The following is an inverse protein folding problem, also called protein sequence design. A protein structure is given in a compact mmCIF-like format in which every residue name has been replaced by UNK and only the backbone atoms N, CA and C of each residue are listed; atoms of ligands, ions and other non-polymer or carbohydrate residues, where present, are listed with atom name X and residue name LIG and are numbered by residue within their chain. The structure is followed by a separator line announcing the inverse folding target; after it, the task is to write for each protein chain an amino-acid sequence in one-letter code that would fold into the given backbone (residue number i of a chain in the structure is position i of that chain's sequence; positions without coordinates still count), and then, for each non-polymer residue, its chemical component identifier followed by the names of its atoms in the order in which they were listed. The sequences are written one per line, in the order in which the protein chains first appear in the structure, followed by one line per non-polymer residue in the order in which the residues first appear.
data_IF_404640828940
#
_entry.id   IF_404640828940
#
_cell.length_a   1.000
_cell.length_b   1.000
_cell.length_c   1.000
_cell.angle_alpha   90.00
_cell.angle_beta   90.00
_cell.angle_gamma   90.00
#
_symmetry.space_group_name_H-M   'P 1'
#
loop_
_entity.id
_entity.type
_entity.pdbx_description
1 polymer ?
#
# COMPACT_ATOMS: atom_id res chain seq x y z
N UNK A 1 14.20 21.23 -25.75
CA UNK A 1 14.68 20.83 -25.46
C UNK A 1 15.03 20.50 -24.77
N UNK A 2 14.47 20.38 -25.02
CA UNK A 2 14.79 20.43 -24.37
C UNK A 2 14.92 20.53 -23.32
N UNK A 3 15.19 20.98 -23.38
CA UNK A 3 15.07 21.14 -22.22
C UNK A 3 14.56 20.75 -21.49
N UNK A 4 13.75 21.17 -21.03
CA UNK A 4 13.61 21.44 -20.57
C UNK A 4 13.27 20.14 -20.26
N UNK A 5 12.25 20.03 -20.15
CA UNK A 5 11.83 19.27 -19.04
C UNK A 5 12.64 18.72 -18.78
N UNK A 6 12.88 18.54 -18.27
CA UNK A 6 13.79 17.90 -18.11
C UNK A 6 14.02 17.32 -17.39
N UNK A 7 13.68 17.46 -15.87
CA UNK A 7 14.11 17.02 -14.83
C UNK A 7 13.47 15.95 -14.75
N UNK A 8 12.70 15.61 -14.82
CA UNK A 8 11.81 14.37 -14.65
C UNK A 8 12.41 13.57 -15.71
N UNK A 9 12.08 14.23 -16.95
CA UNK A 9 12.43 13.11 -18.27
C UNK A 9 13.87 12.86 -18.61
N UNK A 10 14.73 13.51 -17.79
CA UNK A 10 16.04 13.73 -17.94
C UNK A 10 16.73 12.13 -16.96
N UNK A 11 15.69 11.92 -15.88
CA UNK A 11 16.22 11.14 -14.92
C UNK A 11 15.72 10.17 -15.08
N UNK A 12 14.87 9.82 -15.76
CA UNK A 12 14.28 8.26 -16.56
C UNK A 12 15.28 8.47 -17.71
N UNK A 13 15.44 9.45 -18.57
CA UNK A 13 16.44 9.09 -19.75
C UNK A 13 17.65 8.60 -19.15
N UNK A 14 18.57 9.03 -18.93
CA UNK A 14 19.63 8.31 -18.17
C UNK A 14 19.90 7.21 -17.54
N UNK A 15 18.80 7.20 -16.71
CA UNK A 15 18.24 5.75 -16.54
C UNK A 15 17.83 4.65 -17.03
N UNK A 16 17.74 5.04 -18.30
CA UNK A 16 17.67 4.41 -19.35
C UNK A 16 17.88 2.87 -19.55
N UNK A 17 19.58 3.05 -19.81
CA UNK A 17 19.98 1.33 -20.05
C UNK A 17 19.58 0.58 -19.22
N UNK A 18 19.43 1.06 -17.66
CA UNK A 18 19.02 -0.19 -16.90
C UNK A 18 17.44 0.07 -16.10
N UNK A 19 16.82 1.39 -16.94
CA UNK A 19 15.77 1.69 -16.11
C UNK A 19 14.42 0.66 -16.28
N UNK A 20 14.69 -0.26 -17.62
CA UNK A 20 13.60 -1.24 -17.80
C UNK A 20 13.39 -2.18 -16.52
N UNK A 21 14.33 -2.63 -16.18
CA UNK A 21 14.20 -3.91 -14.70
C UNK A 21 13.48 -2.56 -13.71
N UNK A 22 14.27 -1.72 -13.22
CA UNK A 22 13.57 -1.06 -12.00
C UNK A 22 12.41 0.01 -12.11
N UNK A 23 12.20 0.49 -13.58
CA UNK A 23 11.01 0.77 -13.53
C UNK A 23 9.81 -0.34 -13.39
N UNK A 24 10.36 -1.22 -14.82
CA UNK A 24 8.76 -2.15 -13.99
C UNK A 24 8.36 -2.79 -12.76
N UNK A 25 9.65 -2.73 -11.87
CA UNK A 25 9.77 -3.11 -10.16
C UNK A 25 8.96 -1.95 -9.48
N UNK A 26 9.12 -0.63 -10.27
CA UNK A 26 9.02 0.07 -9.21
C UNK A 26 6.83 0.41 -9.66
N UNK A 27 6.74 0.00 -10.86
CA UNK A 27 5.60 0.28 -11.04
C UNK A 27 4.54 -0.88 -10.61
N UNK A 28 5.54 -1.81 -10.54
CA UNK A 28 4.54 -3.21 -9.66
C UNK A 28 4.58 -2.62 -8.68
N UNK A 29 5.11 -1.94 -7.83
CA UNK A 29 5.04 -1.50 -6.24
C UNK A 29 3.78 -0.75 -6.46
N UNK A 30 4.22 0.77 -7.12
CA UNK A 30 2.73 1.33 -6.98
C UNK A 30 1.54 0.60 -7.57
N UNK A 31 1.42 -0.52 -8.37
CA UNK A 31 -0.09 -1.08 -8.92
C UNK A 31 -0.54 -2.14 -7.66
N UNK A 32 0.36 -2.26 -7.15
CA UNK A 32 0.15 -2.87 -5.73
C UNK A 32 -0.54 -2.25 -4.35
N UNK A 33 -0.15 -0.96 -4.49
CA UNK A 33 -0.43 -0.05 -3.60
C UNK A 33 -2.04 0.55 -4.01
N UNK A 34 -2.25 0.92 -4.92
CA UNK A 34 -3.41 0.78 -5.99
C UNK A 34 -4.56 0.38 -5.84
N UNK A 35 -4.06 -1.12 -5.85
CA UNK A 35 -4.77 -2.36 -5.52
C UNK A 35 -5.07 -2.50 -3.86
N UNK A 36 -4.71 -2.26 -3.42
CA UNK A 36 -4.67 -2.32 -1.79
C UNK A 36 -5.84 -1.34 -1.33
N UNK A 37 -5.83 0.35 -1.94
CA UNK A 37 -6.25 1.42 -1.61
C UNK A 37 -7.82 1.39 -1.87
N UNK A 38 -7.93 0.27 -3.65
CA UNK A 38 -8.66 0.05 -3.96
C UNK A 38 -9.67 -1.20 -3.42
N UNK A 39 -8.83 -1.71 -2.97
CA UNK A 39 -9.88 -3.06 -1.95
C UNK A 39 -10.38 -2.66 -1.10
N UNK A 40 -9.99 -1.66 0.00
CA UNK A 40 -10.22 -0.98 1.19
C UNK A 40 -11.05 0.14 0.84
N UNK A 41 -11.09 0.36 -0.10
CA UNK A 41 -12.71 1.63 -0.30
C UNK A 41 -13.52 0.94 -1.00
N UNK A 42 -13.45 0.18 -1.75
CA UNK A 42 -14.66 -1.17 -1.90
C UNK A 42 -15.06 -2.16 -1.33
N UNK A 43 -14.79 -1.75 0.07
CA UNK A 43 -15.06 -2.89 0.91
C UNK A 43 -14.79 -4.33 0.88
N UNK A 44 -13.51 -4.42 -0.07
CA UNK A 44 -13.21 -5.77 -0.35
C UNK A 44 -11.80 -6.33 0.63
N UNK A 45 -12.35 -6.52 1.95
CA UNK A 45 -11.00 -7.30 2.72
C UNK A 45 -10.39 -8.35 2.25
N UNK A 46 -10.72 -9.17 1.62
CA UNK A 46 -10.48 -10.56 1.23
C UNK A 46 -9.06 -10.15 0.06
N UNK A 47 -9.58 -9.28 -0.80
CA UNK A 47 -9.31 -8.71 -2.07
C UNK A 47 -7.34 -8.06 -1.28
N UNK A 48 -7.72 -7.49 0.01
CA UNK A 48 -6.58 -6.76 0.12
C UNK A 48 -5.97 -7.65 1.36
N UNK A 49 -6.03 -8.65 1.57
CA UNK A 49 -5.50 -9.50 2.34
C UNK A 49 -4.44 -10.74 1.59
N UNK A 50 -5.54 -10.68 0.33
CA UNK A 50 -4.70 -11.71 -1.05
C UNK A 50 -3.37 -10.97 -1.50
N UNK A 51 -2.92 -9.65 -1.08
CA UNK A 51 -1.90 -9.28 -1.55
C UNK A 51 -1.06 -9.16 0.13
N UNK A 52 -0.90 -9.81 1.16
CA UNK A 52 -0.23 -9.97 1.86
C UNK A 52 0.22 -11.54 1.79
N UNK A 53 1.71 -11.42 2.38
CA UNK A 53 1.85 -12.91 2.96
C UNK A 53 1.44 -12.90 4.20
N UNK A 54 0.92 -14.49 4.18
CA UNK A 54 -0.27 -14.98 5.40
C UNK A 54 1.42 -15.09 6.25
N UNK A 55 2.32 -15.61 6.19
CA UNK A 55 3.10 -16.38 7.03
C UNK A 55 3.90 -14.63 7.57
N UNK A 56 3.46 -13.48 7.98
CA UNK A 56 3.87 -12.43 8.20
C UNK A 56 3.54 -12.51 9.95
N UNK A 57 4.52 -11.88 10.88
CA UNK A 57 4.22 -11.75 12.33
C UNK A 57 2.77 -11.71 12.99
N UNK A 58 2.40 -10.69 11.97
CA UNK A 58 1.01 -9.97 12.57
C UNK A 58 0.17 -9.95 11.74
N UNK A 59 -0.17 -11.44 11.03
CA UNK A 59 -0.89 -11.51 9.72
C UNK A 59 -2.50 -11.55 10.62
N UNK A 60 -2.51 -12.66 11.90
CA UNK A 60 -3.56 -12.96 12.00
C UNK A 60 -4.75 -11.82 12.58
N UNK A 61 -3.38 -10.59 13.52
CA UNK A 61 -4.29 -9.59 13.60
C UNK A 61 -4.74 -8.69 12.74
N UNK A 62 -3.88 -8.58 11.53
CA UNK A 62 -3.96 -7.75 10.64
C UNK A 62 -5.33 -8.12 9.92
N UNK A 63 -5.27 -9.17 9.73
CA UNK A 63 -6.82 -10.32 9.19
C UNK A 63 -7.69 -9.48 9.85
N UNK A 64 -7.98 -9.78 11.54
CA UNK A 64 -8.68 -9.72 12.38
C UNK A 64 -9.36 -8.42 11.94
N UNK A 65 -8.18 -7.25 12.04
CA UNK A 65 -8.61 -5.88 12.01
C UNK A 65 -8.82 -5.36 10.72
N UNK A 66 -8.66 -6.10 9.66
CA UNK A 66 -8.96 -5.25 8.16
C UNK A 66 -10.77 -6.03 7.73
N UNK A 67 -10.88 -7.24 7.99
CA UNK A 67 -12.30 -7.38 7.83
C UNK A 67 -13.41 -6.93 9.06
N UNK A 68 -12.67 -6.75 10.21
CA UNK A 68 -13.82 -5.82 11.29
C UNK A 68 -13.92 -3.99 10.33
N UNK A 69 -12.69 -3.74 10.18
CA UNK A 69 -12.98 -2.35 9.66
C UNK A 69 -14.32 -2.42 8.45
N UNK A 70 -13.64 -3.16 7.34
CA UNK A 70 -14.45 -3.88 6.15
C UNK A 70 -15.97 -3.98 6.48
N UNK A 71 -16.16 -4.80 7.85
CA UNK A 71 -17.80 -5.34 7.77
C UNK A 71 -18.71 -3.75 8.08
N UNK A 72 -17.86 -2.89 9.37
CA UNK A 72 -18.51 -1.96 9.78
C UNK A 72 -18.31 -0.76 9.53
N UNK A 73 -17.87 -0.89 8.29
CA UNK A 73 -17.42 1.14 8.12
C UNK A 73 -17.69 0.95 6.49
N UNK A 74 -17.92 2.36 6.25
CA UNK A 74 -17.21 2.54 4.77
C UNK A 74 -15.98 3.18 4.96
N UNK A 75 -14.97 2.80 3.88
CA UNK A 75 -13.52 3.32 3.99
C UNK A 75 -13.40 4.09 2.70
N UNK A 76 -12.35 5.26 2.57
CA UNK A 76 -11.54 6.14 1.66
C UNK A 76 -10.63 5.60 1.96
N UNK A 77 -9.38 4.90 0.83
CA UNK A 77 -8.23 4.90 1.30
C UNK A 77 -7.44 5.41 0.06
N UNK A 78 -6.49 6.19 0.63
CA UNK A 78 -5.51 6.77 -0.70
C UNK A 78 -3.88 6.47 0.34
N UNK A 79 -2.89 6.02 -0.46
CA UNK A 79 -1.80 5.61 -0.58
C UNK A 79 -0.49 6.33 -1.24
N UNK A 80 0.07 7.05 -0.91
CA UNK A 80 1.72 7.44 -1.52
C UNK A 80 2.28 6.91 -0.86
N UNK A 81 3.47 6.25 -1.93
CA UNK A 81 4.75 5.82 -2.02
C UNK A 81 5.83 7.04 -1.89
N UNK A 82 6.34 6.83 -0.54
CA UNK A 82 7.08 8.53 -0.41
C UNK A 82 8.98 7.76 -0.72
N UNK A 83 9.05 6.13 0.06
CA UNK A 83 10.07 6.00 -0.23
C UNK A 83 10.22 4.07 -1.14
N UNK A 84 10.91 4.13 -1.56
CA UNK A 84 10.74 2.68 -2.35
C UNK A 84 12.43 1.89 -2.56
N UNK A 85 12.56 1.37 -1.64
CA UNK A 85 14.51 0.89 -2.02
C UNK A 85 14.28 -0.59 -1.98
N UNK A 86 15.23 -1.52 -2.33
CA UNK A 86 15.59 -2.53 -2.43
C UNK A 86 15.63 -2.76 -3.53
N UNK A 87 15.47 -4.32 -4.28
CA UNK A 87 16.20 -4.79 -5.19
C UNK A 87 14.78 -5.75 -5.99
N UNK A 88 15.04 -6.55 -6.61
CA UNK A 88 13.49 -7.19 -7.50
C UNK A 88 12.84 -8.70 -7.07
N UNK A 89 13.57 -8.87 -5.61
CA UNK A 89 13.27 -9.63 -4.49
C UNK A 89 12.81 -8.89 -3.40
N UNK A 90 13.26 -8.17 -2.90
CA UNK A 90 12.30 -7.54 -1.36
C UNK A 90 12.67 -6.10 -1.54
N UNK A 91 12.00 -5.06 -1.14
CA UNK A 91 12.09 -4.11 -0.92
C UNK A 91 11.33 -3.32 -0.05
N UNK A 92 11.81 -2.32 0.57
CA UNK A 92 11.39 -1.82 2.29
C UNK A 92 10.91 -0.43 1.48
N UNK A 93 9.75 -0.05 1.91
CA UNK A 93 9.14 1.11 1.42
C UNK A 93 8.22 1.92 2.72
N UNK A 94 8.22 3.40 2.22
CA UNK A 94 7.32 3.98 3.30
C UNK A 94 6.41 4.39 2.34
N UNK A 95 4.95 4.55 3.21
CA UNK A 95 3.94 5.25 2.79
C UNK A 95 3.27 6.26 3.80
N UNK A 96 2.83 7.20 2.65
CA UNK A 96 1.73 8.02 2.89
C UNK A 96 0.36 7.33 3.51
N UNK A 97 -0.20 7.32 4.33
CA UNK A 97 -1.67 6.23 4.07
C UNK A 97 -2.13 7.12 4.74
N UNK A 98 -3.67 7.26 4.01
CA UNK A 98 -4.68 8.26 4.47
C UNK A 98 -5.75 7.08 4.40
N UNK A 99 -6.41 6.60 5.91
CA UNK A 99 -7.82 6.41 5.38
C UNK A 99 -8.93 6.82 6.13
N UNK A 100 -10.00 7.12 6.14
CA UNK A 100 -11.11 8.04 6.01
C UNK A 100 -12.41 6.61 6.76
N UNK A 101 -12.80 6.51 7.62
CA UNK A 101 -13.52 5.46 8.48
C UNK A 101 -14.73 5.89 8.65
N UNK A 102 -15.94 5.66 7.95
CA UNK A 102 -17.33 6.02 8.28
C UNK A 102 -17.73 4.81 8.94
N UNK A 103 -18.83 5.24 9.98
CA UNK A 103 -19.43 4.10 10.82
C UNK A 103 -20.71 3.86 9.73
N UNK A 104 -20.91 2.58 9.74
CA UNK A 104 -22.27 2.29 8.67
C UNK A 104 -23.51 2.31 9.73
N UNK A 105 -23.44 2.67 10.65
CA UNK A 105 -24.63 3.11 11.81
C UNK A 105 -25.00 4.55 11.49
N UNK A 106 -26.46 4.42 11.80
CA UNK A 106 -27.11 5.61 11.18
C UNK A 106 -26.53 7.15 11.89
N UNK A 107 -26.14 7.40 13.06
CA UNK A 107 -24.97 7.94 13.47
C UNK A 107 -23.66 8.20 13.54
N UNK A 108 -23.50 7.18 12.46
CA UNK A 108 -21.87 7.12 12.47
C UNK A 108 -20.99 8.12 12.29
N UNK A 109 -19.94 7.82 13.19
CA UNK A 109 -18.57 8.82 13.20
C UNK A 109 -18.25 8.77 12.15
N UNK A 110 -17.52 9.80 11.39
CA UNK A 110 -16.38 10.02 10.59
C UNK A 110 -14.98 9.85 11.15
N UNK A 111 -13.93 9.18 11.32
CA UNK A 111 -12.62 9.25 11.29
C UNK A 111 -11.48 9.49 10.50
N UNK A 112 -10.89 9.86 10.85
CA UNK A 112 -9.62 9.94 9.29
C UNK A 112 -7.87 10.10 10.14
N UNK A 113 -7.65 8.60 9.47
CA UNK A 113 -6.12 8.77 10.01
C UNK A 113 -5.15 8.79 9.20
N UNK A 114 -4.07 9.45 9.11
CA UNK A 114 -3.09 9.39 8.68
C UNK A 114 -1.58 9.12 8.95
N UNK A 115 -0.84 8.27 8.11
CA UNK A 115 0.13 8.13 9.18
C UNK A 115 1.20 7.78 8.19
N UNK A 116 2.70 7.85 8.34
CA UNK A 116 3.58 6.95 7.64
C UNK A 116 3.95 5.88 8.04
N UNK A 117 3.48 4.89 7.12
CA UNK A 117 3.29 3.58 7.46
C UNK A 117 4.58 2.71 6.52
N UNK A 118 5.43 2.10 7.81
CA UNK A 118 6.74 1.19 7.20
C UNK A 118 6.54 -0.11 6.35
N UNK A 119 6.63 -0.25 5.31
CA UNK A 119 6.07 -1.90 4.72
C UNK A 119 7.47 -2.70 4.05
N UNK A 120 7.62 -3.72 4.43
CA UNK A 120 8.37 -4.53 3.21
C UNK A 120 7.94 -5.25 2.18
N UNK A 121 8.28 -5.11 1.65
CA UNK A 121 7.49 -6.21 -0.02
C UNK A 121 8.53 -7.42 0.21
N UNK A 122 7.93 -8.55 -0.94
CA UNK A 122 8.55 -9.70 -0.98
C UNK A 122 8.42 -10.17 -1.86
N UNK A 123 8.83 -10.41 -3.37
CA UNK A 123 8.09 -10.94 -4.35
C UNK A 123 8.51 -12.67 -4.47
N UNK A 124 7.00 -12.95 -4.36
CA UNK A 124 6.56 -14.61 -4.07
C UNK A 124 5.83 -15.26 -5.47
N UNK A 125 6.54 -16.02 -6.31
CA UNK A 125 6.29 -16.36 -7.69
C UNK A 125 5.80 -15.37 -8.20
N UNK A 126 6.83 -13.97 -8.27
CA UNK A 126 6.18 -13.17 -9.49
C UNK A 126 5.08 -12.09 -9.23
N UNK A 127 5.08 -12.52 -7.99
CA UNK A 127 4.23 -11.04 -7.65
C UNK A 127 4.57 -10.37 -5.98
N UNK A 128 4.33 -9.37 -5.81
CA UNK A 128 4.37 -8.82 -4.53
C UNK A 128 3.91 -8.59 -3.93
N UNK A 129 4.27 -9.43 -2.64
CA UNK A 129 3.34 -9.37 -1.43
C UNK A 129 3.85 -8.69 0.05
N UNK A 130 3.13 -8.30 0.65
CA UNK A 130 3.23 -7.34 1.73
C UNK A 130 3.66 -8.32 2.77
N UNK A 131 4.84 -7.88 3.21
CA UNK A 131 5.52 -8.98 4.21
C UNK A 131 5.41 -8.55 5.71
N UNK A 132 5.24 -6.92 5.81
CA UNK A 132 5.13 -6.54 7.27
C UNK A 132 4.75 -5.09 6.57
N UNK A 133 3.58 -4.47 7.97
CA UNK A 133 3.38 -3.09 7.86
C UNK A 133 2.95 -2.75 9.45
N UNK A 134 4.04 -1.41 9.49
CA UNK A 134 4.10 -0.58 11.13
C UNK A 134 4.11 0.95 11.05
N UNK A 135 3.04 0.94 11.56
CA UNK A 135 2.39 0.70 12.66
C UNK A 135 0.99 -0.10 12.27
N UNK A 136 1.11 -1.39 13.30
CA UNK A 136 -0.59 -2.34 12.58
C UNK A 136 -1.37 -2.14 13.23
N UNK A 137 -1.44 -1.08 13.72
CA UNK A 137 -2.62 -0.43 14.97
C UNK A 137 -3.29 0.33 14.09
N UNK A 138 -2.35 0.91 12.91
CA UNK A 138 -3.13 1.74 11.94
C UNK A 138 -4.50 1.03 11.27
N UNK A 139 -4.20 -0.11 11.17
CA UNK A 139 -5.40 -0.68 10.76
C UNK A 139 -6.65 -1.02 11.61
N UNK A 140 -6.70 -0.87 13.05
CA UNK A 140 -7.24 -1.06 14.13
C UNK A 140 -8.44 -0.54 13.92
N UNK A 141 -10.17 -1.36 14.03
CA UNK A 141 -11.00 -0.66 14.09
C UNK A 141 -11.22 0.41 15.14
N UNK A 142 -12.22 1.74 14.53
CA UNK A 142 -12.01 2.70 15.88
C UNK A 142 -12.95 2.11 17.04
N UNK A 143 -12.84 2.78 18.39
CA UNK A 143 -13.52 2.01 19.38
C UNK A 143 -14.52 2.72 19.65
#
# INVERSE_FOLDING_TARGET
MPATAPDIARRAFLAALAAPLFAGTEQDVLDLFTTLASALSEGNGLAFLDRVNHSMTDYEKLERNILALVAQNELVAAIDVIEDEGDEQTRAVQLDWLLQIRSREETGNLVRRREIVKCRLERMKKKWKVASLDPISFFAPPT
#
